data_IF_477541229400
#
_entry.id   IF_477541229400
#
_cell.length_a   1.000
_cell.length_b   1.000
_cell.length_c   1.000
_cell.angle_alpha   90.00
_cell.angle_beta   90.00
_cell.angle_gamma   90.00
#
_symmetry.space_group_name_H-M   'P 1'
#
loop_
_entity.id
_entity.type
_entity.pdbx_description
1 polymer ?
#
# COMPACT_ATOMS: atom_id res chain seq x y z
N UNK A 1 -23.10 2.68 3.70
CA UNK A 1 -22.52 1.67 3.03
C UNK A 1 -21.18 2.92 2.37
N UNK A 2 -19.80 2.74 2.31
CA UNK A 2 -18.79 3.54 1.77
C UNK A 2 -18.54 2.66 0.29
N UNK A 3 -19.19 3.30 -0.81
CA UNK A 3 -18.90 3.39 -2.26
C UNK A 3 -16.81 4.00 -2.13
N UNK A 4 -16.66 3.01 -3.06
CA UNK A 4 -15.10 3.71 -3.38
C UNK A 4 -15.32 3.11 -5.72
N UNK A 5 -14.08 4.38 -5.57
CA UNK A 5 -14.47 3.72 -7.68
C UNK A 5 -13.35 2.96 -8.15
N UNK A 6 -12.61 2.58 -7.12
CA UNK A 6 -11.40 1.51 -7.71
C UNK A 6 -10.63 0.99 -5.97
N UNK A 7 -10.61 -0.05 -6.03
CA UNK A 7 -9.79 -0.96 -4.62
C UNK A 7 -8.69 -1.47 -5.49
N UNK A 8 -7.82 -0.96 -4.69
CA UNK A 8 -5.99 -1.58 -4.87
C UNK A 8 -5.76 -2.89 -3.94
N UNK A 9 -5.41 -4.42 -3.96
CA UNK A 9 -5.27 -5.25 -3.65
C UNK A 9 -3.88 -5.06 -3.05
N UNK A 10 -2.88 -5.09 -1.57
CA UNK A 10 -2.15 -5.50 -1.42
C UNK A 10 -1.58 -3.84 -1.14
N UNK A 11 -0.70 -3.50 -0.24
CA UNK A 11 -0.15 -2.58 0.05
C UNK A 11 1.46 -2.41 0.38
N UNK A 12 1.99 -3.52 -1.08
CA UNK A 12 3.39 -2.85 -1.55
C UNK A 12 3.47 -1.84 -2.34
N UNK A 13 4.31 -1.45 -2.88
CA UNK A 13 5.25 -0.71 -3.74
C UNK A 13 3.88 -0.57 -4.73
N UNK A 14 4.01 -1.47 -5.50
CA UNK A 14 2.68 -1.19 -6.68
C UNK A 14 1.27 -1.16 -6.34
N UNK A 15 0.55 -1.33 -5.19
CA UNK A 15 -0.60 -1.39 -4.69
C UNK A 15 -0.72 0.22 -4.01
N UNK A 16 0.53 0.91 -3.38
CA UNK A 16 0.74 2.29 -2.99
C UNK A 16 1.03 3.27 -4.40
N UNK A 17 1.35 3.22 -4.94
CA UNK A 17 1.88 3.76 -6.10
C UNK A 17 0.59 3.55 -6.89
N UNK A 18 -0.16 2.68 -7.40
CA UNK A 18 -1.47 3.09 -7.88
C UNK A 18 -2.52 3.31 -6.88
N UNK A 19 -2.73 3.34 -5.89
CA UNK A 19 -3.78 3.78 -4.74
C UNK A 19 -3.05 5.41 -5.05
N UNK A 20 -2.36 6.16 -5.01
CA UNK A 20 -1.47 7.31 -4.92
C UNK A 20 -1.94 7.78 -6.54
N UNK A 21 -1.73 7.26 -7.29
CA UNK A 21 -2.20 7.67 -8.62
C UNK A 21 -3.56 8.17 -8.99
N UNK A 22 -4.60 6.75 -8.75
CA UNK A 22 -6.07 7.05 -8.71
C UNK A 22 -6.59 7.66 -7.87
N UNK A 23 -6.09 8.54 -6.56
CA UNK A 23 -6.30 9.11 -5.95
C UNK A 23 -6.00 11.02 -6.28
N UNK A 24 -4.49 11.01 -7.09
CA UNK A 24 -4.28 12.17 -8.01
C UNK A 24 -5.27 12.62 -8.86
N UNK A 25 -5.86 11.73 -9.42
CA UNK A 25 -7.37 11.96 -10.14
C UNK A 25 -8.26 11.79 -10.09
N UNK A 26 -8.52 12.18 -8.37
CA UNK A 26 -9.79 12.31 -8.14
C UNK A 26 -10.46 11.54 -8.03
N UNK A 27 -10.24 9.95 -7.50
CA UNK A 27 -11.09 8.74 -7.24
C UNK A 27 -10.77 8.39 -5.91
N UNK A 28 -12.08 7.75 -5.27
CA UNK A 28 -12.00 7.10 -4.28
C UNK A 28 -11.60 6.13 -3.84
N UNK A 29 -10.30 5.81 -3.46
CA UNK A 29 -9.61 4.34 -3.43
C UNK A 29 -9.93 3.78 -2.19
N UNK A 30 -9.76 2.73 -2.30
CA UNK A 30 -10.05 1.93 -1.01
C UNK A 30 -8.57 0.87 -1.42
N UNK A 31 -7.62 1.45 -0.23
CA UNK A 31 -6.35 0.36 -0.23
C UNK A 31 -6.53 -0.52 0.86
N UNK A 32 -6.07 -1.99 0.66
CA UNK A 32 -6.37 -2.64 1.41
C UNK A 32 -5.27 -4.11 1.40
N UNK A 33 -4.32 -4.14 2.33
CA UNK A 33 -2.98 -5.03 2.78
C UNK A 33 -3.85 -6.03 3.82
N UNK A 34 -3.72 -7.71 3.97
CA UNK A 34 -3.86 -8.77 4.90
C UNK A 34 -2.79 -8.33 5.77
N UNK A 35 -1.45 -7.61 5.84
CA UNK A 35 -0.69 -7.22 6.82
C UNK A 35 -0.93 -6.21 7.65
N UNK A 36 -0.46 -6.15 9.14
CA UNK A 36 -0.77 -5.23 9.82
C UNK A 36 0.15 -4.03 9.74
N UNK A 37 0.71 -3.97 8.79
CA UNK A 37 1.88 -3.05 8.57
C UNK A 37 2.33 -2.67 6.81
N UNK A 38 2.27 -1.74 6.03
CA UNK A 38 2.38 -1.30 4.54
C UNK A 38 3.83 -1.51 4.33
N UNK A 39 4.02 -2.34 3.08
CA UNK A 39 5.51 -1.95 2.28
C UNK A 39 5.76 -3.65 1.75
N UNK A 40 4.84 -4.24 1.87
CA UNK A 40 4.60 -5.60 0.92
C UNK A 40 6.56 -6.05 1.07
N UNK A 41 7.07 -6.51 -0.04
CA UNK A 41 8.50 -6.81 0.26
C UNK A 41 9.70 -5.90 0.57
N UNK A 42 9.26 -4.65 0.65
CA UNK A 42 10.80 -3.20 1.05
C UNK A 42 9.69 -3.11 2.14
N UNK A 43 9.03 -3.95 2.47
CA UNK A 43 9.14 -3.58 4.24
C UNK A 43 10.86 -3.34 5.46
N UNK A 44 10.80 -2.41 5.97
CA UNK A 44 11.63 -2.63 6.75
C UNK A 44 11.69 -3.34 7.73
N UNK A 45 13.05 -4.51 7.99
CA UNK A 45 13.00 -5.44 8.55
C UNK A 45 12.03 -6.68 7.90
N UNK A 46 11.76 -6.71 7.01
CA UNK A 46 11.01 -7.80 6.32
C UNK A 46 12.09 -9.16 5.25
N UNK A 47 13.34 -8.16 5.25
CA UNK A 47 14.30 -8.83 4.37
C UNK A 47 15.71 -9.27 5.21
N UNK A 48 16.37 -10.24 5.54
CA UNK A 48 17.39 -10.08 6.19
C UNK A 48 18.77 -9.22 6.20
N UNK A 49 19.17 -8.12 6.99
CA UNK A 49 19.80 -7.34 6.66
C UNK A 49 19.51 -5.84 6.12
N UNK A 50 18.11 -5.63 6.01
CA UNK A 50 17.33 -4.76 5.96
C UNK A 50 17.38 -4.05 7.53
N UNK A 51 18.08 -3.92 8.40
CA UNK A 51 17.80 -3.51 9.95
C UNK A 51 18.26 -2.23 9.64
N UNK A 52 16.65 -1.56 9.99
CA UNK A 52 16.79 0.16 10.25
C UNK A 52 17.08 0.60 11.41
N UNK A 53 18.34 1.12 11.52
CA UNK A 53 18.99 1.52 12.94
C UNK A 53 17.86 2.90 13.14
N UNK A 54 16.73 2.85 14.54
CA UNK A 54 16.05 4.04 14.05
C UNK A 54 16.63 4.37 15.63
#
# INVERSE_FOLDING_TARGET
>A
MKNYDAVAVGAGTAGQTAAHELRAHGLEVALVDNSGRPGGSVRPGGVPGQEVLL
#
